data_IF_442926841025
#
_entry.id   IF_442926841025
#
_cell.length_a   1.000
_cell.length_b   1.000
_cell.length_c   1.000
_cell.angle_alpha   90.00
_cell.angle_beta   90.00
_cell.angle_gamma   90.00
#
_symmetry.space_group_name_H-M   'P 1'
#
loop_
_entity.id
_entity.type
_entity.pdbx_description
1 polymer ?
#
# COMPACT_ATOMS: atom_id res chain seq x y z
N UNK A 1 -32.80 38.36 81.17
CA UNK A 1 -31.98 38.79 80.15
C UNK A 1 -30.95 38.31 79.36
N UNK A 2 -30.54 38.31 78.18
CA UNK A 2 -29.38 38.49 77.21
C UNK A 2 -28.45 36.61 77.57
N UNK A 3 -29.14 35.73 76.87
CA UNK A 3 -28.41 35.17 75.39
C UNK A 3 -27.32 35.23 75.10
N UNK A 4 -26.03 34.03 75.45
CA UNK A 4 -26.11 32.76 74.57
C UNK A 4 -25.08 32.86 72.95
N UNK A 5 -24.33 32.56 73.41
CA UNK A 5 -24.05 30.85 73.13
C UNK A 5 -22.59 30.10 73.34
N UNK A 6 -22.20 28.86 74.25
CA UNK A 6 -21.23 28.11 74.20
C UNK A 6 -21.11 27.41 73.76
N UNK A 7 -19.61 27.25 73.12
CA UNK A 7 -19.08 25.78 72.31
C UNK A 7 -18.90 24.10 72.93
N UNK A 8 -20.07 23.63 72.28
CA UNK A 8 -19.65 21.93 72.50
C UNK A 8 -18.91 21.30 71.60
N UNK A 9 -18.55 21.17 71.88
CA UNK A 9 -17.39 19.23 72.66
C UNK A 9 -17.81 18.45 71.68
N UNK A 10 -16.43 17.66 71.47
CA UNK A 10 -15.96 16.39 70.64
C UNK A 10 -16.82 15.44 71.37
N UNK A 11 -17.13 14.46 70.41
CA UNK A 11 -17.84 13.56 70.10
C UNK A 11 -17.54 12.45 68.61
N UNK A 12 -16.56 11.05 69.43
CA UNK A 12 -16.30 10.33 68.37
C UNK A 12 -17.73 9.26 68.07
N UNK A 13 -18.41 9.04 66.55
CA UNK A 13 -19.37 8.06 66.25
C UNK A 13 -18.69 7.91 64.63
N UNK A 14 -18.44 6.57 65.08
CA UNK A 14 -17.84 5.45 63.46
C UNK A 14 -18.82 5.88 62.51
N UNK A 15 -18.34 5.85 61.21
CA UNK A 15 -18.96 5.67 59.85
C UNK A 15 -18.39 4.83 59.13
N UNK A 16 -18.91 3.37 59.40
CA UNK A 16 -18.68 2.16 58.38
C UNK A 16 -20.00 1.87 58.44
N UNK A 17 -21.34 2.27 57.67
CA UNK A 17 -21.72 1.17 56.74
C UNK A 17 -22.19 1.88 55.89
N UNK A 18 -21.99 1.59 54.45
CA UNK A 18 -22.05 1.62 52.99
C UNK A 18 -22.12 1.00 52.22
N UNK A 19 -23.09 -0.44 52.28
CA UNK A 19 -22.34 -1.37 51.18
C UNK A 19 -22.07 -0.56 49.69
N UNK A 20 -21.08 -1.09 49.14
CA UNK A 20 -20.49 -0.98 47.98
C UNK A 20 -19.73 -2.49 47.45
N UNK A 21 -21.03 -3.40 47.23
CA UNK A 21 -20.48 -4.93 46.79
C UNK A 21 -20.58 -4.57 45.72
N UNK A 22 -19.31 -4.25 45.00
CA UNK A 22 -18.08 -3.97 43.67
C UNK A 22 -18.22 -5.84 43.81
N UNK A 23 -18.87 -6.43 42.57
CA UNK A 23 -18.37 -7.58 42.51
C UNK A 23 -17.38 -7.48 41.58
N UNK A 24 -15.86 -7.84 42.04
CA UNK A 24 -14.83 -7.46 41.55
C UNK A 24 -15.25 -9.20 40.27
N UNK A 25 -15.55 -8.74 38.96
CA UNK A 25 -14.85 -9.65 38.05
C UNK A 25 -13.56 -10.32 38.51
N UNK A 26 -13.22 -11.66 38.18
CA UNK A 26 -12.34 -12.13 38.39
C UNK A 26 -11.28 -11.84 37.07
N UNK A 27 -10.49 -11.18 37.67
CA UNK A 27 -9.57 -10.97 35.63
C UNK A 27 -9.04 -12.07 35.43
N UNK A 28 -9.38 -12.59 33.91
CA UNK A 28 -9.13 -13.66 33.34
C UNK A 28 -8.03 -14.36 34.07
N UNK A 29 -7.46 -15.45 34.25
CA UNK A 29 -6.07 -15.99 34.28
C UNK A 29 -5.53 -15.71 33.13
N UNK A 30 -4.08 -15.89 33.04
CA UNK A 30 -3.00 -15.63 31.67
C UNK A 30 -3.15 -16.48 30.85
N UNK A 31 -4.10 -17.38 30.78
CA UNK A 31 -4.81 -18.33 29.13
C UNK A 31 -6.14 -17.15 29.02
N UNK A 32 -6.71 -16.96 29.95
CA UNK A 32 -8.53 -16.30 29.41
C UNK A 32 -7.48 -14.98 29.38
N UNK A 33 -6.66 -14.36 29.46
CA UNK A 33 -6.35 -13.10 28.99
C UNK A 33 -5.62 -13.07 27.50
N UNK A 34 -5.26 -14.35 26.92
CA UNK A 34 -4.40 -14.66 26.25
C UNK A 34 -5.48 -14.63 24.82
N UNK A 35 -6.84 -15.91 25.33
CA UNK A 35 -7.90 -15.98 24.73
C UNK A 35 -8.55 -14.87 24.49
N UNK A 36 -8.71 -13.80 25.48
CA UNK A 36 -9.39 -12.84 25.21
C UNK A 36 -8.67 -11.99 24.35
N UNK A 37 -7.55 -11.84 24.09
CA UNK A 37 -6.86 -11.15 23.47
C UNK A 37 -6.87 -11.57 21.69
N UNK A 38 -6.94 -13.14 21.49
CA UNK A 38 -6.74 -13.56 20.58
C UNK A 38 -8.30 -13.23 20.02
N UNK A 39 -9.78 -13.38 20.70
CA UNK A 39 -10.85 -13.25 20.03
C UNK A 39 -11.19 -11.50 19.76
N UNK A 40 -10.33 -10.81 20.69
CA UNK A 40 -10.42 -9.14 20.15
C UNK A 40 -9.77 -9.16 18.90
N UNK A 41 -8.34 -9.67 18.58
CA UNK A 41 -7.51 -9.78 17.19
C UNK A 41 -8.32 -10.77 15.80
N UNK A 42 -8.70 -11.61 15.93
CA UNK A 42 -10.12 -12.03 15.23
C UNK A 42 -11.34 -11.09 14.97
N UNK A 43 -11.76 -10.59 15.46
CA UNK A 43 -13.14 -9.40 15.48
C UNK A 43 -12.19 -8.17 14.34
N UNK A 44 -10.90 -8.13 14.95
CA UNK A 44 -10.10 -6.71 14.40
C UNK A 44 -9.78 -7.01 12.92
N UNK A 45 -9.43 -8.59 12.51
CA UNK A 45 -9.42 -9.55 11.23
C UNK A 45 -10.36 -8.77 10.11
N UNK A 46 -11.37 -9.66 11.15
CA UNK A 46 -13.23 -9.72 10.24
C UNK A 46 -13.52 -8.38 10.06
N UNK A 47 -12.85 -6.68 11.00
CA UNK A 47 -13.26 -5.55 10.48
C UNK A 47 -12.30 -4.85 9.84
N UNK A 48 -11.78 -5.29 9.28
CA UNK A 48 -10.17 -4.75 8.37
C UNK A 48 -10.62 -5.27 7.48
N UNK A 49 -11.01 -6.83 7.85
CA UNK A 49 -11.45 -7.61 6.27
C UNK A 49 -11.96 -7.10 5.29
N UNK A 50 -13.48 -7.18 5.89
CA UNK A 50 -14.44 -6.20 5.32
C UNK A 50 -14.52 -5.16 4.95
N UNK A 51 -14.16 -4.12 5.40
CA UNK A 51 -13.86 -2.43 5.22
C UNK A 51 -12.49 -2.43 3.50
N UNK A 52 -11.37 -3.66 3.85
CA UNK A 52 -11.13 -3.62 2.83
C UNK A 52 -11.65 -4.09 1.46
N UNK A 53 -12.29 -5.01 1.83
CA UNK A 53 -13.12 -5.53 0.66
C UNK A 53 -14.21 -4.74 -0.15
N UNK A 54 -14.47 -4.23 1.19
CA UNK A 54 -16.37 -3.12 1.15
C UNK A 54 -15.75 -1.50 0.29
N UNK A 55 -15.28 -1.35 1.14
CA UNK A 55 -15.05 0.21 1.45
C UNK A 55 -13.51 0.79 0.55
N UNK A 56 -13.07 0.02 0.21
CA UNK A 56 -11.32 0.31 -0.72
C UNK A 56 -11.85 -0.65 -2.07
N UNK A 57 -11.71 -1.70 -1.94
CA UNK A 57 -11.73 -2.52 -3.25
C UNK A 57 -12.66 -2.71 -3.78
N UNK A 58 -14.06 -2.93 -3.74
CA UNK A 58 -15.24 -2.38 -4.81
C UNK A 58 -15.42 -1.20 -4.89
N UNK A 59 -14.64 -0.45 -4.45
CA UNK A 59 -14.98 1.24 -4.46
C UNK A 59 -14.25 1.23 -5.89
N UNK A 60 -12.35 1.25 -5.18
CA UNK A 60 -11.41 1.32 -6.30
C UNK A 60 -11.37 0.56 -8.09
N UNK A 61 -11.93 -0.73 -7.53
CA UNK A 61 -12.65 -1.41 -8.76
C UNK A 61 -13.75 -1.81 -9.16
N UNK A 62 -14.16 -1.64 -9.95
CA UNK A 62 -13.28 -0.88 -11.53
C UNK A 62 -13.25 -0.19 -11.77
N UNK A 63 -13.20 1.20 -11.38
CA UNK A 63 -13.38 2.48 -11.04
C UNK A 63 -12.04 3.39 -11.21
N UNK A 64 -11.09 2.72 -11.19
CA UNK A 64 -9.24 2.87 -11.58
C UNK A 64 -8.90 2.06 -12.86
N UNK A 65 -10.13 1.29 -13.28
CA UNK A 65 -9.17 0.87 -14.68
C UNK A 65 -9.44 1.64 -15.87
N UNK A 66 -8.68 2.36 -16.68
CA UNK A 66 -8.57 3.10 -18.10
C UNK A 66 -9.04 2.60 -18.95
N UNK A 67 -9.54 2.82 -19.48
CA UNK A 67 -9.81 2.26 -21.10
C UNK A 67 -8.89 2.02 -22.68
N UNK A 68 -8.37 2.88 -22.24
CA UNK A 68 -6.92 3.18 -23.12
C UNK A 68 -5.59 2.41 -22.69
N UNK A 69 -5.90 1.23 -21.54
CA UNK A 69 -4.88 0.79 -20.83
C UNK A 69 -4.47 1.41 -19.30
N UNK A 70 -3.92 0.52 -18.50
CA UNK A 70 -3.53 0.95 -16.91
C UNK A 70 -4.58 1.43 -16.41
N UNK A 71 -4.51 2.85 -15.46
CA UNK A 71 -4.83 3.03 -14.09
C UNK A 71 -5.12 4.92 -14.03
N UNK A 72 -6.31 5.02 -13.65
CA UNK A 72 -7.04 6.39 -13.07
C UNK A 72 -6.10 6.90 -12.18
N UNK A 73 -5.57 7.63 -11.94
CA UNK A 73 -4.77 8.21 -10.43
C UNK A 73 -5.33 9.15 -9.49
N UNK A 74 -5.98 10.20 -10.36
CA UNK A 74 -6.73 11.21 -9.66
C UNK A 74 -8.32 11.56 -9.54
N UNK A 75 -8.70 11.60 -8.23
CA UNK A 75 -9.92 11.29 -8.01
C UNK A 75 -10.24 12.69 -7.32
N UNK A 76 -11.56 13.18 -7.95
CA UNK A 76 -12.32 14.45 -7.09
C UNK A 76 -12.88 13.49 -5.24
N UNK A 77 -13.58 14.80 -4.39
CA UNK A 77 -13.93 14.31 -3.56
C UNK A 77 -16.07 13.60 -3.73
N UNK A 78 -15.98 13.53 -5.44
CA UNK A 78 -17.05 12.81 -5.48
C UNK A 78 -16.32 11.57 -6.34
N UNK A 79 -15.28 10.82 -6.42
CA UNK A 79 -14.96 10.19 -7.25
C UNK A 79 -15.16 10.17 -8.65
N UNK A 80 -15.16 11.09 -8.89
CA UNK A 80 -15.08 11.64 -10.67
C UNK A 80 -13.28 11.91 -10.72
N UNK A 81 -12.99 10.72 -11.83
CA UNK A 81 -11.90 10.80 -12.31
C UNK A 81 -11.19 12.94 -12.36
N UNK A 82 -10.01 13.27 -11.76
CA UNK A 82 -9.54 14.30 -12.18
C UNK A 82 -8.11 14.09 -12.59
N UNK A 83 -7.82 15.03 -13.46
CA UNK A 83 -6.26 15.74 -13.99
C UNK A 83 -5.89 14.78 -15.07
N UNK A 84 -4.50 14.48 -14.97
CA UNK A 84 -4.01 13.97 -16.58
C UNK A 84 -4.10 12.50 -16.98
N UNK A 85 -4.25 12.11 -17.65
CA UNK A 85 -3.92 11.13 -18.48
C UNK A 85 -2.93 10.41 -18.91
N UNK A 86 -2.17 10.24 -17.96
CA UNK A 86 -0.51 9.67 -17.82
C UNK A 86 -0.77 8.86 -17.18
N UNK A 87 0.61 7.86 -16.95
CA UNK A 87 0.73 6.28 -16.67
C UNK A 87 1.84 6.65 -15.89
N UNK A 88 1.71 6.63 -14.64
CA UNK A 88 3.28 6.83 -13.46
C UNK A 88 3.66 5.35 -13.41
N UNK A 89 4.67 5.17 -13.43
CA UNK A 89 5.13 3.32 -13.01
C UNK A 89 5.25 3.07 -11.74
N UNK A 90 5.00 4.41 -10.89
CA UNK A 90 5.24 4.23 -9.79
C UNK A 90 3.49 3.30 -9.16
N UNK A 91 2.69 4.56 -9.57
CA UNK A 91 1.32 4.43 -9.33
C UNK A 91 0.43 2.62 -10.19
N UNK A 92 1.02 2.71 -11.68
CA UNK A 92 0.73 1.56 -12.48
C UNK A 92 1.45 0.13 -11.42
N UNK A 93 2.33 0.39 -11.02
CA UNK A 93 2.59 -0.98 -10.64
C UNK A 93 2.21 -1.17 -9.10
N UNK A 94 2.36 -0.51 -7.87
CA UNK A 94 0.99 -0.06 -7.13
C UNK A 94 0.03 -1.27 -7.40
N UNK A 95 -1.06 -0.61 -8.42
CA UNK A 95 -2.07 -1.36 -8.35
C UNK A 95 -1.80 -2.79 -9.34
N UNK A 96 -0.98 -2.93 -9.90
CA UNK A 96 -0.50 -4.24 -10.44
C UNK A 96 -0.22 -5.14 -9.36
N UNK A 97 0.35 -4.94 -8.16
CA UNK A 97 0.82 -5.72 -6.98
C UNK A 97 -0.55 -5.50 -5.98
N UNK A 98 -1.32 -4.57 -5.68
CA UNK A 98 -2.76 -4.65 -5.19
C UNK A 98 -3.70 -5.96 -5.74
N UNK A 99 -3.75 -5.77 -7.06
CA UNK A 99 -4.62 -7.05 -7.44
C UNK A 99 -4.01 -8.35 -7.84
N UNK A 100 -2.81 -8.46 -8.04
CA UNK A 100 -2.31 -9.62 -7.73
C UNK A 100 -2.45 -10.25 -6.38
N UNK A 101 -1.58 -9.67 -5.55
CA UNK A 101 -2.01 -9.84 -3.90
C UNK A 101 -3.31 -10.23 -3.70
N UNK A 102 -4.06 -9.46 -3.76
CA UNK A 102 -5.69 -9.93 -3.39
C UNK A 102 -5.94 -11.32 -4.18
N UNK A 103 -5.43 -11.32 -5.39
CA UNK A 103 -5.98 -12.32 -6.53
C UNK A 103 -5.71 -13.84 -5.55
N UNK A 104 -4.21 -13.62 -4.99
CA UNK A 104 -3.60 -14.70 -4.70
C UNK A 104 -4.90 -15.01 -3.07
N UNK A 105 -4.78 -14.02 -2.23
CA UNK A 105 -5.11 -13.82 -1.06
C UNK A 105 -6.81 -14.16 -1.39
N UNK A 106 -7.91 -13.21 -2.36
CA UNK A 106 -9.12 -13.96 -2.50
C UNK A 106 -9.34 -15.16 -3.21
N UNK A 107 -9.43 -16.12 -3.16
CA UNK A 107 -9.40 -17.22 -5.09
C UNK A 107 -10.64 -17.30 -5.01
N UNK A 108 -12.00 -16.75 -4.66
CA UNK A 108 -13.80 -16.62 -4.99
C UNK A 108 -13.53 -14.60 -5.96
N UNK A 109 -12.45 -13.95 -5.42
CA UNK A 109 -12.29 -12.89 -6.73
C UNK A 109 -11.27 -13.15 -7.82
N UNK A 110 -10.37 -14.18 -7.81
CA UNK A 110 -9.36 -14.71 -8.23
C UNK A 110 -9.47 -14.04 -10.04
N UNK A 111 -9.98 -14.53 -10.41
CA UNK A 111 -10.51 -14.13 -11.92
C UNK A 111 -10.74 -12.69 -12.36
N UNK A 112 -11.59 -12.18 -11.69
CA UNK A 112 -11.69 -11.19 -11.88
C UNK A 112 -10.38 -9.78 -11.53
N UNK A 113 -9.81 -10.24 -10.79
CA UNK A 113 -8.41 -9.69 -9.95
C UNK A 113 -7.18 -10.07 -11.24
N UNK A 114 -6.82 -11.06 -11.80
CA UNK A 114 -6.16 -11.99 -12.92
C UNK A 114 -6.51 -10.80 -14.48
N UNK A 115 -7.90 -10.17 -14.39
CA UNK A 115 -8.09 -9.28 -15.47
C UNK A 115 -6.99 -8.09 -15.11
N UNK A 116 -7.82 -7.53 -14.52
CA UNK A 116 -6.55 -6.43 -13.82
C UNK A 116 -5.30 -6.15 -13.50
N UNK A 117 -4.85 -7.28 -13.09
CA UNK A 117 -3.34 -7.91 -13.39
C UNK A 117 -2.51 -7.54 -15.07
N UNK A 118 -3.37 -8.47 -15.65
CA UNK A 118 -3.47 -8.47 -17.17
C UNK A 118 -3.54 -7.29 -17.45
N UNK A 119 -4.31 -6.30 -17.74
CA UNK A 119 -4.74 -5.00 -17.88
C UNK A 119 -3.49 -3.90 -17.56
N UNK A 120 -3.05 -3.93 -16.62
CA UNK A 120 -1.69 -3.50 -15.69
C UNK A 120 -0.46 -3.76 -16.01
N UNK A 121 -0.30 -5.46 -16.73
CA UNK A 121 1.50 -5.83 -17.47
C UNK A 121 0.82 -4.82 -18.58
N UNK A 122 -0.02 -5.27 -19.47
CA UNK A 122 0.05 -5.00 -20.80
C UNK A 122 0.26 -3.16 -20.51
N UNK A 123 0.48 -2.33 -19.78
CA UNK A 123 0.15 -1.53 -19.53
C UNK A 123 1.74 -1.04 -18.99
N UNK A 124 2.26 -1.27 -18.06
CA UNK A 124 3.90 -1.59 -18.16
C UNK A 124 4.37 -2.20 -19.01
N UNK A 125 4.19 -3.14 -19.86
CA UNK A 125 4.96 -3.36 -21.25
C UNK A 125 4.88 -2.49 -22.38
N UNK A 126 3.72 -1.52 -22.25
CA UNK A 126 4.08 -0.20 -23.11
C UNK A 126 4.88 1.03 -22.49
N UNK A 127 4.81 1.04 -21.19
CA UNK A 127 5.60 1.98 -20.88
C UNK A 127 7.15 1.41 -20.85
N UNK A 128 7.74 0.39 -21.32
CA UNK A 128 8.87 0.28 -21.53
C UNK A 128 9.86 1.17 -22.58
N UNK A 129 11.12 1.55 -22.11
CA UNK A 129 11.86 2.46 -23.01
C UNK A 129 12.29 1.85 -23.99
N UNK A 130 12.37 2.84 -25.26
CA UNK A 130 12.68 1.88 -26.57
C UNK A 130 14.34 2.70 -26.19
N UNK A 131 15.15 3.12 -25.92
CA UNK A 131 16.20 3.82 -25.22
C UNK A 131 16.96 2.71 -24.97
N UNK A 132 16.75 1.66 -24.56
CA UNK A 132 18.03 0.75 -23.78
C UNK A 132 17.96 1.14 -22.27
N UNK A 133 17.01 1.54 -21.64
CA UNK A 133 16.35 1.70 -20.25
C UNK A 133 15.50 0.49 -20.29
N UNK A 134 15.18 0.26 -19.03
CA UNK A 134 13.77 -0.43 -18.69
C UNK A 134 12.27 0.07 -19.05
N UNK A 135 12.09 1.27 -18.22
CA UNK A 135 11.01 1.83 -17.97
C UNK A 135 10.78 3.15 -17.77
N UNK A 136 10.00 3.69 -19.05
CA UNK A 136 10.06 5.91 -18.49
C UNK A 136 9.02 5.71 -17.13
N UNK A 137 9.86 6.70 -16.58
CA UNK A 137 8.96 7.08 -15.14
C UNK A 137 7.31 7.66 -15.15
N UNK A 138 6.99 7.91 -16.54
CA UNK A 138 5.56 8.33 -16.96
C UNK A 138 5.48 8.72 -18.46
N UNK A 139 4.53 8.47 -18.96
CA UNK A 139 3.76 7.93 -20.12
C UNK A 139 2.41 8.85 -20.48
N UNK A 140 2.54 9.11 -21.85
CA UNK A 140 0.90 9.03 -21.87
C UNK A 140 0.17 7.65 -21.96
N UNK A 141 -0.79 7.50 -22.21
CA UNK A 141 -1.89 6.00 -22.40
C UNK A 141 -0.51 5.22 -23.56
N UNK A 142 -0.72 5.37 -24.66
CA UNK A 142 0.14 5.08 -25.72
C UNK A 142 1.75 4.50 -25.26
N UNK A 143 2.03 5.00 -24.07
CA UNK A 143 3.43 4.55 -23.87
C UNK A 143 4.58 5.28 -24.30
N UNK A 144 4.48 6.78 -25.03
CA UNK A 144 5.27 7.49 -24.98
C UNK A 144 5.77 8.79 -23.58
N UNK A 145 6.95 9.13 -23.74
CA UNK A 145 7.61 9.57 -22.67
C UNK A 145 6.78 11.04 -22.41
N UNK A 146 6.60 11.76 -21.20
CA UNK A 146 5.93 13.08 -21.43
C UNK A 146 7.00 13.81 -21.30
N UNK A 147 7.86 13.47 -20.64
CA UNK A 147 9.66 14.25 -21.03
C UNK A 147 10.86 13.77 -21.17
N UNK A 148 11.99 14.75 -20.92
CA UNK A 148 13.48 13.81 -21.56
C UNK A 148 13.52 13.13 -19.89
N UNK A 149 12.83 14.16 -18.98
CA UNK A 149 13.40 13.23 -17.37
C UNK A 149 12.48 12.23 -17.40
N UNK A 150 11.15 11.96 -18.09
CA UNK A 150 10.80 10.53 -17.93
C UNK A 150 11.31 9.21 -18.55
N UNK A 151 12.71 9.87 -19.42
CA UNK A 151 13.08 8.46 -19.69
C UNK A 151 14.33 8.18 -19.08
N UNK A 152 14.55 8.76 -17.78
CA UNK A 152 15.31 8.63 -16.74
C UNK A 152 15.05 7.12 -16.47
N UNK A 153 16.02 6.32 -16.03
CA UNK A 153 16.04 5.29 -14.92
C UNK A 153 16.21 5.12 -13.37
N UNK A 154 14.75 6.12 -13.11
CA UNK A 154 15.73 6.25 -11.56
C UNK A 154 15.25 4.73 -10.76
N UNK A 155 15.53 4.94 -9.47
CA UNK A 155 15.59 3.19 -8.43
C UNK A 155 14.34 3.54 -8.21
N UNK A 156 13.91 4.04 -7.80
CA UNK A 156 12.76 4.25 -7.12
C UNK A 156 11.33 3.34 -7.75
N UNK A 157 11.14 4.07 -9.07
CA UNK A 157 10.04 4.01 -10.03
C UNK A 157 10.75 2.49 -10.18
N UNK A 158 11.82 1.75 -10.39
CA UNK A 158 12.21 0.44 -11.05
C UNK A 158 11.95 -0.16 -9.75
N UNK A 159 12.03 -0.12 -8.66
CA UNK A 159 12.04 -0.80 -7.70
C UNK A 159 10.26 -0.98 -7.65
N UNK A 160 9.80 -0.22 -7.83
CA UNK A 160 8.35 -0.61 -7.88
C UNK A 160 7.86 -1.55 -8.76
N UNK A 161 8.41 -1.34 -10.02
CA UNK A 161 8.15 -2.08 -11.04
C UNK A 161 8.41 -3.37 -10.88
N UNK A 162 9.53 -3.56 -10.38
CA UNK A 162 10.35 -5.07 -9.54
C UNK A 162 9.49 -5.64 -8.89
N UNK A 163 8.66 -4.44 -7.45
CA UNK A 163 7.79 -5.51 -6.77
C UNK A 163 6.18 -5.60 -7.45
N UNK A 164 5.52 -4.96 -7.98
CA UNK A 164 4.49 -5.30 -9.07
C UNK A 164 4.58 -6.54 -9.57
N UNK A 165 5.69 -6.69 -10.69
CA UNK A 165 6.18 -7.53 -11.29
C UNK A 165 6.42 -8.93 -10.55
N UNK A 166 7.08 -8.64 -9.69
CA UNK A 166 7.33 -10.18 -8.58
C UNK A 166 5.85 -10.38 -8.09
N UNK A 167 4.39 -10.07 -8.00
CA UNK A 167 3.54 -10.53 -7.14
C UNK A 167 2.69 -10.41 -8.14
N UNK A 168 3.07 -9.95 -9.54
CA UNK A 168 1.77 -10.23 -10.66
C UNK A 168 2.45 -12.43 -11.22
N UNK A 169 3.50 -11.85 -10.88
CA UNK A 169 4.60 -13.26 -11.13
C UNK A 169 4.13 -14.51 -10.26
N UNK A 170 3.49 -14.32 -9.15
CA UNK A 170 2.74 -15.46 -8.34
C UNK A 170 1.75 -15.98 -8.80
N UNK A 171 0.87 -15.20 -9.63
CA UNK A 171 -0.39 -15.48 -10.25
C UNK A 171 -0.64 -15.30 -11.84
N UNK A 172 -0.14 -14.86 -12.25
CA UNK A 172 0.12 -14.78 -13.98
C UNK A 172 0.41 -15.94 -14.63
N UNK A 173 -0.16 -17.11 -14.98
CA UNK A 173 0.19 -18.08 -15.55
C UNK A 173 0.72 -18.17 -16.92
N UNK A 174 0.82 -16.94 -17.43
CA UNK A 174 2.00 -16.73 -19.00
C UNK A 174 3.17 -16.66 -19.09
N UNK A 175 3.46 -16.22 -17.82
CA UNK A 175 4.82 -16.25 -17.21
C UNK A 175 5.65 -14.84 -17.55
N UNK A 176 4.65 -14.14 -18.08
CA UNK A 176 5.18 -12.49 -18.79
C UNK A 176 5.39 -11.89 -17.73
N UNK A 177 5.22 -11.86 -16.65
CA UNK A 177 5.24 -11.17 -15.28
C UNK A 177 6.29 -11.76 -14.76
N UNK A 178 7.30 -12.90 -14.94
CA UNK A 178 8.30 -12.86 -14.68
C UNK A 178 9.54 -12.62 -15.44
N UNK A 179 9.30 -12.80 -16.32
CA UNK A 179 10.18 -12.46 -17.04
C UNK A 179 10.69 -11.16 -16.86
N UNK A 180 9.74 -9.99 -17.01
CA UNK A 180 9.35 -8.91 -17.06
C UNK A 180 10.53 -8.23 -15.55
N UNK A 181 9.76 -9.39 -14.41
CA UNK A 181 11.15 -9.04 -12.99
C UNK A 181 12.08 -9.25 -13.35
N UNK A 182 12.25 -10.73 -14.07
CA UNK A 182 13.80 -10.90 -13.95
C UNK A 182 14.61 -9.73 -14.98
N UNK A 183 13.87 -9.62 -16.18
CA UNK A 183 14.84 -8.02 -16.76
C UNK A 183 14.93 -7.20 -15.73
N UNK A 184 14.15 -6.55 -15.28
CA UNK A 184 13.82 -5.00 -14.72
C UNK A 184 15.37 -5.60 -13.68
N UNK A 185 15.46 -6.71 -12.77
CA UNK A 185 16.09 -6.94 -11.38
C UNK A 185 17.62 -6.37 -12.35
N UNK A 186 18.15 -7.84 -13.38
CA UNK A 186 19.43 -7.47 -14.19
C UNK A 186 19.47 -6.48 -14.47
N UNK A 187 18.48 -5.42 -15.34
CA UNK A 187 18.90 -4.42 -15.36
C UNK A 187 19.56 -3.65 -14.18
N UNK A 188 18.61 -3.13 -13.18
CA UNK A 188 19.15 -2.51 -11.43
C UNK A 188 20.53 -3.05 -11.45
N UNK A 189 20.36 -4.28 -11.38
CA UNK A 189 21.89 -5.16 -10.66
C UNK A 189 23.15 -4.73 -11.64
N UNK A 190 22.51 -3.99 -13.18
CA UNK A 190 23.94 -3.83 -13.54
C UNK A 190 24.34 -2.57 -13.98
N UNK A 191 22.99 -1.80 -13.87
CA UNK A 191 23.44 -0.23 -14.09
C UNK A 191 23.63 0.90 -13.03
N UNK A 192 22.44 0.47 -11.87
CA UNK A 192 22.49 0.88 -10.27
C UNK A 192 23.00 0.72 -9.44
N UNK A 193 23.64 -0.54 -9.35
CA UNK A 193 24.61 -0.78 -8.03
C UNK A 193 25.92 -0.43 -8.05
N UNK A 194 26.10 0.24 -6.78
CA UNK A 194 27.23 0.84 -6.94
C UNK A 194 28.69 -0.08 -5.97
N UNK A 195 29.41 -0.91 -6.59
CA UNK A 195 30.05 -2.03 -6.64
C UNK A 195 31.14 -1.12 -5.58
N UNK A 196 31.35 -0.21 -5.76
CA UNK A 196 32.72 0.66 -5.14
C UNK A 196 32.15 1.03 -3.90
N UNK A 197 30.99 1.33 -3.42
CA UNK A 197 30.40 2.01 -2.20
C UNK A 197 29.67 1.47 -1.49
N UNK A 198 28.70 0.44 -2.63
CA UNK A 198 27.11 -0.34 -2.07
C UNK A 198 26.19 0.86 -2.04
N UNK A 199 25.40 0.00 -1.84
CA UNK A 199 23.60 0.92 -2.58
C UNK A 199 23.63 0.52 -3.97
N UNK A 200 22.63 1.78 -4.27
CA UNK A 200 22.27 1.84 -5.74
C UNK A 200 22.37 3.58 -5.94
N UNK A 201 22.63 3.79 -7.37
CA UNK A 201 22.41 4.92 -7.92
C UNK A 201 20.89 5.46 -8.15
N UNK A 202 20.54 6.59 -7.70
CA UNK A 202 19.20 6.79 -7.77
C UNK A 202 18.68 7.20 -9.27
N UNK A 203 19.31 7.37 -9.67
CA UNK A 203 19.46 7.79 -11.72
C UNK A 203 20.02 7.25 -12.57
N UNK A 204 19.53 7.13 -13.38
CA UNK A 204 21.00 6.76 -14.53
C UNK A 204 19.91 7.08 -15.54
N UNK A 205 20.84 6.78 -16.99
CA UNK A 205 20.32 7.33 -18.64
C UNK A 205 19.81 5.99 -18.70
N UNK A 206 19.23 6.27 -20.16
CA UNK A 206 18.41 4.93 -20.63
C UNK A 206 19.93 3.98 -20.87
N UNK A 207 20.48 4.25 -21.31
CA UNK A 207 22.26 3.55 -21.44
C UNK A 207 22.91 2.97 -19.99
N UNK A 208 21.97 3.08 -19.16
CA UNK A 208 22.67 2.96 -17.81
C UNK A 208 23.45 3.45 -17.22
N UNK A 209 24.20 5.14 -17.95
CA UNK A 209 25.14 5.65 -17.33
C UNK A 209 24.48 6.44 -16.16
N UNK A 210 25.13 6.36 -14.88
CA UNK A 210 24.52 6.93 -13.38
C UNK A 210 24.35 8.04 -13.47
N UNK A 211 23.29 9.13 -13.38
CA UNK A 211 23.89 10.77 -13.17
C UNK A 211 23.81 11.05 -11.27
N UNK A 212 25.02 11.56 -11.50
CA UNK A 212 25.87 12.02 -10.42
C UNK A 212 25.34 13.53 -9.72
N UNK A 213 24.93 14.32 -10.55
CA UNK A 213 24.51 16.17 -10.30
C UNK A 213 23.52 16.08 -10.51
N UNK A 214 22.94 17.39 -9.65
CA UNK A 214 21.61 18.12 -10.56
C UNK A 214 21.22 18.15 -11.39
N UNK A 215 20.51 17.65 -12.53
CA UNK A 215 20.79 18.56 -13.56
C UNK A 215 19.95 20.12 -12.94
N UNK A 216 20.86 21.38 -13.51
CA UNK A 216 20.95 22.45 -12.75
C UNK A 216 19.65 23.22 -13.71
#
# INVERSE_FOLDING_TARGET
MGHAARRLGAGSGNVHDLGWRLKRRQAPGREGAVAMRGEAALAWAEELEASLAKDLIDLWFPRCIHPAGGFHQGYDRRWQPVGEEDRFLVFQSRVVWSAATLAEAWPNRKDELLEIVRHGLEMLARMRSDRGGMFRTSTDPAGNALSEDAELQAAYPLAFALFGLGAAARVDESGTALDLARETHRWIETHLWDAERGGYYELALPDGTPVLSPRG
#
